data_IF_131562632997
#
_entry.id   IF_131562632997
#
_cell.length_a   1.000
_cell.length_b   1.000
_cell.length_c   1.000
_cell.angle_alpha   90.00
_cell.angle_beta   90.00
_cell.angle_gamma   90.00
#
_symmetry.space_group_name_H-M   'P 1'
#
loop_
_entity.id
_entity.type
_entity.pdbx_description
1 polymer ?
#
# COMPACT_ATOMS: atom_id res chain seq x y z
N UNK A 1 13.08 -30.15 41.83
CA UNK A 1 13.34 -28.86 42.01
C UNK A 1 13.48 -28.12 40.32
N UNK A 2 13.61 -29.80 39.60
CA UNK A 2 13.67 -28.95 38.02
C UNK A 2 12.48 -28.62 37.13
N UNK A 3 11.08 -28.37 37.48
CA UNK A 3 10.00 -27.49 37.25
C UNK A 3 10.45 -26.34 36.80
N UNK A 4 11.10 -25.90 37.72
CA UNK A 4 11.42 -24.24 37.71
C UNK A 4 12.57 -24.41 36.54
N UNK A 5 13.03 -25.53 36.29
CA UNK A 5 14.26 -25.21 34.81
C UNK A 5 13.33 -25.38 33.83
N UNK A 6 12.61 -26.53 34.15
CA UNK A 6 11.55 -26.41 32.88
C UNK A 6 10.72 -25.09 31.91
N UNK A 7 10.36 -24.40 33.53
CA UNK A 7 9.60 -23.49 32.92
C UNK A 7 10.36 -21.94 32.31
N UNK A 8 11.76 -22.36 33.07
CA UNK A 8 12.74 -21.24 32.56
C UNK A 8 13.32 -21.51 30.76
N UNK A 9 13.46 -22.58 31.05
CA UNK A 9 13.35 -22.81 29.38
C UNK A 9 12.08 -22.87 28.06
N UNK A 10 11.19 -23.18 28.46
CA UNK A 10 10.04 -23.00 27.61
C UNK A 10 9.69 -20.99 27.61
N UNK A 11 10.12 -20.77 28.87
CA UNK A 11 10.19 -19.08 28.71
C UNK A 11 11.23 -18.37 27.64
N UNK A 12 11.87 -18.79 27.97
CA UNK A 12 13.09 -18.70 26.96
C UNK A 12 13.36 -19.08 25.54
N UNK A 13 12.69 -20.10 25.64
CA UNK A 13 12.16 -20.62 24.20
C UNK A 13 11.21 -20.11 23.59
N UNK A 14 10.26 -19.41 23.94
CA UNK A 14 8.97 -18.53 23.64
C UNK A 14 9.66 -16.86 23.61
N UNK A 15 10.61 -16.66 24.17
CA UNK A 15 11.24 -14.90 23.96
C UNK A 15 11.66 -15.17 22.68
N UNK A 16 12.71 -16.65 22.49
CA UNK A 16 13.34 -16.29 21.13
C UNK A 16 12.33 -16.73 19.89
N UNK A 17 11.47 -17.57 20.15
CA UNK A 17 11.04 -18.09 18.49
C UNK A 17 9.45 -16.91 18.67
N UNK A 18 9.08 -15.95 19.76
CA UNK A 18 8.13 -15.35 19.57
C UNK A 18 8.67 -13.87 18.52
N UNK A 19 9.47 -13.32 18.04
CA UNK A 19 9.93 -12.44 17.05
C UNK A 19 9.79 -13.19 15.95
N UNK A 20 10.06 -14.29 15.47
CA UNK A 20 10.14 -15.47 13.96
C UNK A 20 8.55 -16.00 13.92
N UNK A 21 8.21 -16.39 14.83
CA UNK A 21 6.42 -16.52 14.66
C UNK A 21 5.82 -15.37 14.17
N UNK A 22 6.18 -14.00 15.34
CA UNK A 22 5.46 -12.94 15.04
C UNK A 22 5.69 -12.97 13.54
N UNK A 23 6.77 -12.69 12.74
CA UNK A 23 7.66 -12.22 11.72
C UNK A 23 6.67 -13.14 10.17
N UNK A 24 6.73 -14.32 10.69
CA UNK A 24 5.95 -15.73 9.60
C UNK A 24 4.45 -15.44 9.90
N UNK A 25 3.59 -14.91 10.86
CA UNK A 25 2.36 -14.90 10.70
C UNK A 25 1.87 -13.19 11.08
N UNK A 26 2.13 -12.83 11.41
CA UNK A 26 2.06 -11.16 11.06
C UNK A 26 2.59 -10.59 9.95
N UNK A 27 1.80 -10.06 8.90
CA UNK A 27 2.15 -9.60 7.59
C UNK A 27 3.01 -7.98 7.68
N UNK A 28 3.95 -7.85 8.22
CA UNK A 28 4.24 -6.41 8.50
C UNK A 28 4.27 -6.13 7.06
N UNK A 29 4.61 -6.42 6.18
CA UNK A 29 4.34 -5.84 4.72
C UNK A 29 3.44 -4.80 4.26
N UNK A 30 2.12 -5.53 4.19
CA UNK A 30 1.18 -4.68 4.27
C UNK A 30 0.91 -3.48 4.61
N UNK A 31 1.20 -3.28 5.91
CA UNK A 31 0.73 -2.29 6.68
C UNK A 31 1.93 -1.39 6.87
N UNK A 32 3.05 -1.36 6.09
CA UNK A 32 4.04 -0.40 6.06
C UNK A 32 3.98 0.17 4.81
N UNK A 33 3.46 -0.36 3.72
CA UNK A 33 3.37 0.04 2.55
C UNK A 33 2.36 0.98 2.46
N UNK A 34 1.00 0.57 3.30
CA UNK A 34 -0.14 0.96 3.28
C UNK A 34 -0.14 2.50 4.04
N UNK A 35 1.11 2.52 4.83
CA UNK A 35 1.65 4.02 5.85
C UNK A 35 2.41 4.50 4.81
N UNK A 36 3.20 4.29 4.24
CA UNK A 36 3.86 4.63 3.07
C UNK A 36 3.45 5.53 2.12
N UNK A 37 2.43 4.63 1.43
CA UNK A 37 1.49 5.32 0.31
C UNK A 37 0.15 6.93 0.75
N UNK A 38 0.24 6.56 2.31
CA UNK A 38 -0.63 7.32 3.01
C UNK A 38 0.15 8.77 3.47
N UNK A 39 1.04 8.72 3.41
CA UNK A 39 2.30 9.13 3.63
C UNK A 39 2.76 10.71 2.59
N UNK A 40 2.61 9.63 1.25
CA UNK A 40 3.28 10.30 -0.09
C UNK A 40 1.65 11.10 -0.38
N UNK A 41 0.51 10.60 -0.49
CA UNK A 41 -1.25 11.38 -0.55
C UNK A 41 -1.15 13.42 0.48
N UNK A 42 -0.11 12.59 1.72
CA UNK A 42 -0.37 13.95 2.73
C UNK A 42 0.27 14.68 2.37
N UNK A 43 1.63 14.31 1.99
CA UNK A 43 2.85 15.14 1.68
C UNK A 43 2.72 16.32 0.11
N UNK A 44 2.04 15.54 -0.69
CA UNK A 44 1.78 16.02 -2.00
C UNK A 44 0.65 17.41 -1.62
N UNK A 45 -0.53 17.23 -0.43
CA UNK A 45 -1.65 18.14 -0.21
C UNK A 45 -0.83 19.45 0.24
N UNK A 46 0.03 19.38 1.17
CA UNK A 46 1.11 20.14 1.81
C UNK A 46 1.80 20.85 0.78
N UNK A 47 2.73 20.48 -0.06
CA UNK A 47 3.13 21.13 -1.13
C UNK A 47 2.25 22.42 -1.88
N UNK A 48 1.05 21.81 -2.37
CA UNK A 48 0.07 22.42 -3.15
C UNK A 48 -0.27 23.53 -2.09
N UNK A 49 -0.43 23.37 -1.16
CA UNK A 49 -0.89 24.46 0.28
C UNK A 49 0.29 25.33 0.29
N UNK A 50 1.38 24.89 0.16
CA UNK A 50 2.39 25.57 0.39
C UNK A 50 2.55 26.82 -0.76
N UNK A 51 2.46 26.17 -2.10
CA UNK A 51 2.14 26.75 -3.29
C UNK A 51 1.49 27.75 -3.59
N UNK A 52 0.23 27.51 -3.05
CA UNK A 52 -0.73 28.17 -3.05
C UNK A 52 -0.52 29.88 -1.75
N UNK A 53 0.18 29.17 -0.72
CA UNK A 53 0.18 30.43 0.31
C UNK A 53 1.43 31.29 -0.71
N UNK A 54 2.53 30.96 -0.95
CA UNK A 54 3.27 31.63 -1.54
C UNK A 54 2.94 32.28 -3.29
N UNK A 55 1.98 32.14 -4.14
CA UNK A 55 1.46 32.64 -4.62
C UNK A 55 0.23 34.40 -4.02
N UNK A 56 -0.10 33.30 -3.22
CA UNK A 56 -1.06 34.89 -1.91
C UNK A 56 -0.10 35.82 -1.65
N UNK A 57 1.42 35.39 -1.06
CA UNK A 57 2.69 36.45 -0.81
C UNK A 57 2.89 37.27 -2.00
N UNK A 58 3.18 36.55 -3.42
CA UNK A 58 3.59 37.19 -4.12
C UNK A 58 2.20 38.20 -5.17
N UNK A 59 1.24 37.86 -4.83
CA UNK A 59 -0.35 38.69 -4.92
C UNK A 59 -0.35 39.83 -4.16
N UNK A 60 -0.23 39.56 -2.94
CA UNK A 60 -0.16 40.73 -2.15
C UNK A 60 1.06 41.59 -2.23
N UNK A 61 2.44 41.27 -2.51
CA UNK A 61 3.76 42.56 -2.50
C UNK A 61 3.51 43.27 -4.27
N UNK A 62 2.33 43.32 -5.07
CA UNK A 62 2.09 43.68 -5.95
C UNK A 62 3.05 42.72 -7.42
N UNK A 63 3.47 41.23 -7.20
CA UNK A 63 3.99 41.08 -8.56
C UNK A 63 3.08 40.47 -9.57
N UNK A 64 2.01 40.03 -8.69
CA UNK A 64 1.03 39.35 -9.60
C UNK A 64 -0.12 40.08 -9.67
N UNK A 65 -0.37 40.36 -10.78
CA UNK A 65 -1.84 41.16 -11.18
C UNK A 65 -3.43 40.13 -10.36
N UNK A 66 -4.58 40.38 -10.38
CA UNK A 66 -5.14 40.31 -10.27
C UNK A 66 -5.78 38.80 -10.80
N UNK A 67 -5.81 38.93 -12.35
CA UNK A 67 -5.58 37.91 -13.73
C UNK A 67 -5.26 37.13 -13.67
N UNK A 68 -3.78 36.95 -13.40
CA UNK A 68 -3.07 36.01 -13.19
C UNK A 68 -2.94 35.33 -11.71
N UNK A 69 -3.07 35.61 -11.04
CA UNK A 69 -3.69 35.10 -9.56
C UNK A 69 -4.60 34.49 -9.77
N UNK A 70 -5.62 35.06 -10.37
CA UNK A 70 -6.90 33.95 -10.44
C UNK A 70 -6.71 33.20 -11.10
N UNK A 71 -6.13 32.88 -12.11
CA UNK A 71 -5.64 31.70 -13.35
C UNK A 71 -4.56 31.02 -12.59
N UNK A 72 -3.95 30.93 -11.72
CA UNK A 72 -2.48 30.04 -11.38
C UNK A 72 -3.51 29.12 -9.90
N UNK A 73 -3.80 30.46 -9.30
CA UNK A 73 -4.79 29.85 -8.10
C UNK A 73 -6.06 28.39 -8.42
N UNK A 74 -6.39 29.06 -9.48
CA UNK A 74 -7.43 28.15 -9.64
C UNK A 74 -6.91 26.77 -10.37
N UNK A 75 -5.96 26.30 -10.66
CA UNK A 75 -5.34 25.32 -11.34
C UNK A 75 -4.90 24.46 -10.06
N UNK A 76 -4.47 25.14 -9.00
CA UNK A 76 -3.79 24.48 -7.85
C UNK A 76 -4.83 24.28 -7.23
N UNK A 77 -5.97 24.84 -7.15
CA UNK A 77 -7.39 24.41 -6.20
C UNK A 77 -7.65 23.49 -6.79
N UNK A 78 -7.67 23.28 -8.18
CA UNK A 78 -8.34 21.94 -9.00
C UNK A 78 -8.08 21.02 -8.48
N UNK A 79 -6.04 20.82 -8.55
CA UNK A 79 -5.28 19.84 -8.20
C UNK A 79 -5.54 19.31 -6.83
N UNK A 80 -6.04 20.51 -6.10
CA UNK A 80 -5.64 19.94 -4.16
C UNK A 80 -7.08 19.26 -4.14
N UNK A 81 -8.43 19.53 -4.49
CA UNK A 81 -9.79 18.78 -4.84
C UNK A 81 -9.77 17.77 -4.94
N UNK A 82 -8.80 17.34 -6.48
CA UNK A 82 -8.60 16.06 -7.18
C UNK A 82 -8.15 14.92 -6.46
N UNK A 83 -6.93 15.98 -5.05
CA UNK A 83 -5.99 15.33 -4.48
C UNK A 83 -6.77 14.33 -2.99
N UNK A 84 -7.89 15.55 -2.71
CA UNK A 84 -9.00 15.82 -1.27
C UNK A 84 -9.89 14.68 -1.69
N UNK A 85 -10.07 14.08 -2.93
CA UNK A 85 -11.30 12.96 -3.39
C UNK A 85 -10.38 12.04 -3.21
N UNK A 86 -9.01 11.72 -3.55
CA UNK A 86 -7.93 10.78 -3.88
C UNK A 86 -7.73 10.04 -1.77
N UNK A 87 -7.68 10.94 -1.52
CA UNK A 87 -7.10 10.84 -0.04
C UNK A 87 -8.42 10.16 0.45
N UNK A 88 -9.66 10.96 0.25
CA UNK A 88 -11.05 10.23 0.73
C UNK A 88 -11.45 8.73 -0.17
N UNK A 89 -11.16 8.83 -1.17
CA UNK A 89 -11.35 7.25 -1.63
C UNK A 89 -10.51 6.00 -0.79
N UNK A 90 -9.09 6.85 -0.76
CA UNK A 90 -8.44 5.65 -0.09
C UNK A 90 -8.25 5.58 1.33
N UNK A 91 -9.26 6.40 1.85
CA UNK A 91 -9.70 6.31 3.32
C UNK A 91 -11.07 5.54 3.54
N UNK A 92 -11.81 5.62 2.47
CA UNK A 92 -12.98 4.61 2.21
C UNK A 92 -12.66 3.16 2.14
N UNK A 93 -11.59 3.42 1.25
CA UNK A 93 -11.16 1.81 0.76
C UNK A 93 -10.49 0.91 1.77
N UNK A 94 -9.76 1.81 2.86
CA UNK A 94 -9.05 1.06 3.80
C UNK A 94 -10.24 0.03 4.62
N UNK A 95 -11.42 1.50 4.86
CA UNK A 95 -13.05 0.71 6.19
C UNK A 95 -13.27 -0.25 5.41
N UNK A 96 -13.14 -0.45 4.23
CA UNK A 96 -13.75 -2.02 3.68
C UNK A 96 -12.96 -3.30 3.55
N UNK A 97 -11.50 -3.03 3.93
CA UNK A 97 -11.00 -4.22 3.95
C UNK A 97 -10.66 -4.68 5.12
N UNK A 98 -10.41 -3.92 5.89
CA UNK A 98 -10.66 -3.82 8.00
C UNK A 98 -11.92 -4.79 8.60
N UNK A 99 -13.19 -5.12 7.25
CA UNK A 99 -14.32 -5.72 7.69
C UNK A 99 -14.32 -6.89 6.40
N UNK A 100 -13.68 -6.78 5.49
CA UNK A 100 -13.68 -8.04 4.64
C UNK A 100 -12.72 -8.96 5.60
N UNK A 101 -13.56 -10.06 6.37
CA UNK A 101 -13.10 -11.13 5.95
C UNK A 101 -12.34 -11.76 5.06
N UNK A 102 -11.57 -12.33 5.27
CA UNK A 102 -10.06 -12.50 4.14
C UNK A 102 -11.08 -13.59 2.97
N UNK A 103 -12.32 -13.32 1.86
CA UNK A 103 -12.74 -14.20 1.33
C UNK A 103 -11.56 -14.81 0.25
N UNK A 104 -11.30 -16.09 0.61
CA UNK A 104 -11.03 -17.03 0.44
C UNK A 104 -10.38 -17.25 -0.90
N UNK A 105 -9.60 -16.25 -1.77
CA UNK A 105 -9.29 -16.26 -3.55
C UNK A 105 -9.38 -17.37 -4.22
N UNK A 106 -10.44 -17.95 -4.86
CA UNK A 106 -10.77 -19.04 -5.76
C UNK A 106 -9.25 -19.74 -6.53
N UNK A 107 -9.10 -20.66 -5.41
CA UNK A 107 -7.72 -21.43 -6.20
C UNK A 107 -8.01 -22.04 -7.38
N UNK A 108 -7.65 -21.47 -7.95
CA UNK A 108 -7.43 -22.01 -9.27
C UNK A 108 -6.22 -23.50 -10.10
N UNK A 109 -7.27 -24.54 -10.22
CA UNK A 109 -6.53 -25.54 -10.18
C UNK A 109 -5.09 -25.14 -11.48
N UNK A 110 -3.76 -25.68 -10.51
CA UNK A 110 -2.59 -25.16 -10.84
C UNK A 110 -2.50 -26.62 -11.81
N UNK A 111 -2.54 -25.82 -13.58
CA UNK A 111 -2.42 -26.97 -14.38
C UNK A 111 -0.69 -26.82 -14.05
N UNK A 112 0.01 -28.25 -13.99
CA UNK A 112 1.86 -28.68 -13.68
C UNK A 112 2.26 -28.66 -14.95
N UNK A 113 1.35 -28.09 -16.09
CA UNK A 113 2.43 -27.76 -17.06
C UNK A 113 2.30 -26.76 -18.08
N UNK A 114 3.08 -25.80 -18.78
CA UNK A 114 2.21 -24.87 -19.47
C UNK A 114 2.18 -25.01 -20.80
N UNK A 115 1.04 -25.22 -21.37
CA UNK A 115 0.18 -25.74 -22.86
C UNK A 115 1.30 -24.78 -23.89
N UNK A 116 2.15 -23.99 -24.06
CA UNK A 116 2.49 -23.33 -24.81
C UNK A 116 4.31 -23.58 -24.62
N UNK A 117 5.24 -23.61 -23.49
CA UNK A 117 6.29 -23.63 -23.47
C UNK A 117 6.51 -25.22 -22.83
N UNK A 118 5.74 -26.02 -22.22
CA UNK A 118 6.01 -27.56 -21.48
C UNK A 118 6.28 -27.34 -20.02
N UNK A 119 6.81 -26.15 -20.05
CA UNK A 119 7.28 -25.62 -18.70
C UNK A 119 6.72 -26.07 -17.21
N UNK A 120 7.15 -26.95 -16.64
CA UNK A 120 6.75 -27.14 -15.05
C UNK A 120 6.03 -26.04 -14.34
N UNK A 121 4.43 -25.64 -14.20
CA UNK A 121 4.60 -24.29 -13.14
C UNK A 121 4.40 -25.47 -11.50
N UNK A 122 5.43 -25.52 -10.38
CA UNK A 122 5.00 -25.91 -9.12
C UNK A 122 4.33 -24.34 -8.20
N UNK A 123 3.98 -22.99 -9.08
CA UNK A 123 3.72 -22.45 -8.00
C UNK A 123 1.83 -22.66 -8.17
N UNK A 124 1.48 -22.50 -6.95
CA UNK A 124 -0.19 -22.58 -7.00
C UNK A 124 -0.47 -21.01 -7.55
N UNK A 125 -1.21 -20.95 -8.39
CA UNK A 125 -1.76 -19.53 -8.88
C UNK A 125 -1.36 -18.59 -9.50
N UNK A 126 -0.45 -18.85 -10.19
CA UNK A 126 0.50 -18.12 -10.98
C UNK A 126 -0.82 -18.14 -12.57
N UNK A 127 -1.08 -16.62 -12.59
CA UNK A 127 -1.66 -16.32 -13.91
C UNK A 127 -0.81 -16.55 -15.08
N UNK A 128 0.30 -16.23 -15.21
CA UNK A 128 1.22 -16.72 -16.51
C UNK A 128 2.36 -17.36 -16.05
N UNK A 129 3.04 -17.97 -17.07
CA UNK A 129 4.55 -18.90 -16.83
C UNK A 129 5.41 -17.98 -16.73
N UNK A 130 6.54 -18.61 -16.10
CA UNK A 130 7.50 -17.98 -15.50
C UNK A 130 8.84 -17.72 -16.46
N UNK A 131 8.43 -18.75 -17.53
CA UNK A 131 9.77 -18.70 -18.85
C UNK A 131 9.00 -18.16 -19.72
N UNK A 132 8.09 -18.37 -20.48
CA UNK A 132 7.71 -17.89 -21.62
C UNK A 132 6.45 -16.58 -21.19
N UNK A 133 6.25 -16.58 -20.18
CA UNK A 133 5.11 -15.30 -20.28
C UNK A 133 3.74 -15.38 -20.56
N UNK A 134 3.54 -16.52 -21.39
CA UNK A 134 2.43 -16.35 -21.74
C UNK A 134 1.25 -17.12 -20.22
N UNK A 135 0.25 -16.48 -21.00
CA UNK A 135 -1.14 -16.17 -19.23
C UNK A 135 -1.22 -17.78 -19.49
N UNK A 136 -1.51 -18.42 -18.24
CA UNK A 136 -2.01 -19.63 -18.44
C UNK A 136 -3.59 -19.89 -18.47
N UNK A 137 -4.11 -19.83 -19.96
CA UNK A 137 -5.31 -20.30 -19.99
C UNK A 137 -5.66 -21.90 -19.36
N UNK A 138 -7.00 -21.37 -18.57
CA UNK A 138 -7.53 -22.53 -17.83
C UNK A 138 -8.15 -23.30 -19.09
#
# INVERSE_FOLDING_TARGET
>A
MDYLLIFFYILLSALVLAPFLYVRLAKPGDDLELETERRELVNRREVLLENLKDLKIEFDTGKLTDPEFKSISSGIVHELEEQDQEIKAWSERKTVDINRQPVASNLVPAQKYCHQCGFKIELVGAKFCPECGTRLMV
#
